data_IF_931618791226
#
_entry.id   IF_931618791226
#
_cell.length_a   1.000
_cell.length_b   1.000
_cell.length_c   1.000
_cell.angle_alpha   90.00
_cell.angle_beta   90.00
_cell.angle_gamma   90.00
#
_symmetry.space_group_name_H-M   'P 1'
#
loop_
_entity.id
_entity.type
_entity.pdbx_description
1 polymer ?
#
# COMPACT_ATOMS: atom_id res chain seq x y z
N UNK A 1 10.38 7.24 12.49
CA UNK A 1 10.84 7.44 10.74
C UNK A 1 10.60 5.44 10.27
N UNK A 2 10.04 5.18 9.75
CA UNK A 2 9.75 3.92 8.87
C UNK A 2 11.60 3.45 8.10
N UNK A 3 12.18 2.27 8.29
CA UNK A 3 12.89 2.16 7.20
C UNK A 3 12.30 2.59 5.71
N UNK A 4 11.01 2.70 5.60
CA UNK A 4 10.29 2.76 4.26
C UNK A 4 10.35 4.40 3.79
N UNK A 5 10.39 4.93 4.88
CA UNK A 5 9.95 6.74 4.88
C UNK A 5 11.24 6.96 4.40
N UNK A 6 12.39 6.29 5.37
CA UNK A 6 13.52 6.62 5.17
C UNK A 6 14.75 6.51 3.53
N UNK A 7 13.71 5.35 2.92
CA UNK A 7 13.87 4.88 1.22
C UNK A 7 13.18 5.87 0.69
N UNK A 8 12.54 5.91 0.50
CA UNK A 8 11.62 7.21 -0.14
C UNK A 8 12.19 8.37 -0.37
N UNK A 9 12.78 9.02 1.19
CA UNK A 9 13.06 10.16 0.84
C UNK A 9 14.81 10.48 0.37
N UNK A 10 15.27 9.26 0.16
CA UNK A 10 16.73 8.81 -0.64
C UNK A 10 16.47 8.91 -2.11
N UNK A 11 15.31 8.43 -2.70
CA UNK A 11 14.92 8.05 -4.04
C UNK A 11 15.95 9.03 -5.08
N UNK A 12 16.11 8.62 -6.03
CA UNK A 12 16.60 9.83 -7.19
C UNK A 12 15.14 10.34 -7.63
N UNK A 13 15.72 12.16 -7.87
CA UNK A 13 14.52 12.76 -8.14
C UNK A 13 13.66 12.59 -9.31
N UNK A 14 14.51 11.57 -10.31
CA UNK A 14 13.27 11.15 -12.00
C UNK A 14 12.34 10.37 -11.24
N UNK A 15 12.32 9.58 -10.15
CA UNK A 15 11.77 8.72 -9.70
C UNK A 15 10.43 9.59 -8.50
N UNK A 16 11.18 10.16 -8.12
CA UNK A 16 10.36 11.42 -7.12
C UNK A 16 9.42 11.77 -7.52
N UNK A 17 9.87 12.29 -9.25
CA UNK A 17 8.53 12.80 -9.99
C UNK A 17 7.67 12.31 -10.59
N UNK A 18 7.46 11.07 -10.49
CA UNK A 18 6.78 9.43 -11.04
C UNK A 18 6.08 8.87 -9.73
N UNK A 19 6.92 9.46 -8.56
CA UNK A 19 6.00 8.62 -7.09
C UNK A 19 4.84 9.77 -6.83
N UNK A 20 5.63 11.37 -6.73
CA UNK A 20 4.53 12.46 -5.98
C UNK A 20 3.03 12.51 -6.60
N UNK A 21 3.68 12.66 -7.95
CA UNK A 21 1.65 12.79 -8.53
C UNK A 21 0.72 11.56 -8.33
N UNK A 22 1.29 10.47 -7.83
CA UNK A 22 0.26 9.19 -7.21
C UNK A 22 0.29 9.12 -5.93
N UNK A 23 0.98 9.19 -4.85
CA UNK A 23 1.13 8.91 -3.63
C UNK A 23 1.09 10.34 -2.90
N UNK A 24 1.46 11.24 -3.32
CA UNK A 24 1.60 12.71 -2.79
C UNK A 24 2.65 12.24 -1.94
N UNK A 25 2.86 11.86 -0.84
CA UNK A 25 4.20 11.62 -0.02
C UNK A 25 4.66 9.97 0.07
N UNK A 26 5.83 9.63 0.75
CA UNK A 26 5.92 8.33 1.18
C UNK A 26 5.17 7.74 2.34
N UNK A 27 4.65 8.66 3.49
CA UNK A 27 3.97 8.44 4.36
C UNK A 27 2.33 7.57 3.53
N UNK A 28 2.13 8.59 2.51
CA UNK A 28 0.26 8.18 2.07
C UNK A 28 0.86 6.58 1.34
N UNK A 29 2.27 6.58 0.51
CA UNK A 29 2.20 5.46 -0.05
C UNK A 29 2.38 4.04 1.63
N UNK A 30 3.16 4.62 2.26
CA UNK A 30 2.65 3.64 3.66
C UNK A 30 1.66 3.31 4.17
N UNK A 31 0.59 4.14 4.14
CA UNK A 31 -0.56 3.95 4.58
C UNK A 31 -1.36 3.21 3.88
N UNK A 32 -1.16 3.66 2.14
CA UNK A 32 -2.19 2.41 1.34
C UNK A 32 -1.56 0.94 1.32
N UNK A 33 -0.32 0.73 1.08
CA UNK A 33 0.15 -0.69 1.19
C UNK A 33 -0.60 -1.55 2.79
N UNK A 34 -0.58 -0.45 4.01
CA UNK A 34 -0.72 -1.51 5.11
C UNK A 34 -2.21 -1.29 4.99
N UNK A 35 -2.91 -0.28 4.42
CA UNK A 35 -4.35 -1.11 4.57
C UNK A 35 -4.82 -2.15 3.43
N UNK A 36 -4.16 -2.15 2.83
CA UNK A 36 -3.95 -3.17 1.59
C UNK A 36 -3.94 -4.74 2.43
N UNK A 37 -2.68 -4.55 3.06
CA UNK A 37 -2.42 -5.65 3.80
C UNK A 37 -3.67 -5.93 4.91
N UNK A 38 -3.76 -4.97 5.75
CA UNK A 38 -4.82 -5.18 6.69
C UNK A 38 -5.89 -5.63 5.69
N UNK A 39 -6.40 -5.14 5.27
CA UNK A 39 -8.13 -5.28 4.49
C UNK A 39 -8.04 -7.06 3.98
N UNK A 40 -6.39 -7.20 3.31
CA UNK A 40 -6.75 -8.69 2.94
C UNK A 40 -6.61 -9.56 4.70
N UNK A 41 -6.10 -9.19 5.18
CA UNK A 41 -6.09 -10.12 6.52
C UNK A 41 -7.29 -10.21 7.07
N UNK A 42 -8.07 -9.10 7.25
CA UNK A 42 -9.18 -9.12 7.88
C UNK A 42 -10.16 -9.62 7.82
N UNK A 43 -10.40 -9.24 6.28
CA UNK A 43 -11.28 -10.34 4.62
C UNK A 43 -11.26 -11.37 4.94
N UNK A 44 -9.91 -12.16 4.97
CA UNK A 44 -9.26 -13.72 4.90
C UNK A 44 -10.13 -14.58 6.60
N UNK A 45 -9.78 -13.48 7.66
CA UNK A 45 -10.45 -13.81 8.83
C UNK A 45 -11.69 -14.15 9.26
N UNK A 46 -12.28 -12.89 8.81
CA UNK A 46 -13.75 -12.87 9.39
C UNK A 46 -14.63 -13.64 8.74
N UNK A 47 -14.26 -13.59 6.99
CA UNK A 47 -14.61 -14.38 5.75
C UNK A 47 -15.97 -14.04 5.98
N UNK A 48 -16.57 -12.56 6.02
CA UNK A 48 -17.63 -11.75 5.94
C UNK A 48 -18.56 -12.58 4.31
N UNK A 49 -19.59 -12.43 4.01
CA UNK A 49 -20.51 -12.30 2.64
C UNK A 49 -19.61 -11.54 1.50
N UNK A 50 -19.61 -13.12 0.35
CA UNK A 50 -18.96 -12.19 -0.73
C UNK A 50 -17.10 -12.13 -0.26
N UNK A 51 -16.36 -12.78 0.74
CA UNK A 51 -14.96 -12.29 1.26
C UNK A 51 -13.98 -12.72 0.15
N UNK A 52 -14.51 -14.14 -0.66
CA UNK A 52 -13.70 -14.33 -1.50
C UNK A 52 -13.78 -13.47 -3.38
N UNK A 53 -15.01 -12.62 -3.14
CA UNK A 53 -14.69 -11.36 -4.09
C UNK A 53 -13.78 -10.25 -3.67
N UNK A 54 -14.24 -10.05 -2.41
CA UNK A 54 -13.34 -9.10 -1.63
C UNK A 54 -11.37 -9.28 -2.05
N UNK A 55 -11.45 -10.55 -1.60
CA UNK A 55 -9.67 -10.92 -2.03
C UNK A 55 -9.26 -11.09 -3.12
N UNK A 56 -10.25 -11.31 -4.19
CA UNK A 56 -9.87 -11.08 -5.61
C UNK A 56 -9.83 -9.66 -6.08
N UNK A 57 -10.32 -8.57 -5.39
CA UNK A 57 -9.98 -7.14 -5.48
C UNK A 57 -9.06 -6.65 -4.75
N UNK A 58 -8.83 -7.55 -3.92
CA UNK A 58 -7.38 -6.69 -2.93
C UNK A 58 -6.23 -7.03 -3.78
N UNK A 59 -6.24 -8.16 -3.79
CA UNK A 59 -5.08 -8.99 -4.71
C UNK A 59 -4.77 -8.49 -6.23
N UNK A 60 -5.91 -7.90 -7.14
CA UNK A 60 -5.73 -7.00 -7.93
C UNK A 60 -5.47 -5.77 -8.40
N UNK A 61 -5.63 -5.10 -6.57
CA UNK A 61 -4.87 -3.90 -6.57
C UNK A 61 -3.81 -3.66 -5.64
N UNK A 62 -3.40 -4.89 -5.23
CA UNK A 62 -2.00 -5.34 -4.94
C UNK A 62 -0.98 -5.68 -6.44
N UNK A 63 -1.61 -6.45 -6.96
CA UNK A 63 -0.64 -6.59 -8.41
C UNK A 63 -0.46 -5.26 -9.26
N UNK A 64 -1.59 -4.52 -9.44
CA UNK A 64 -1.82 -2.89 -9.79
C UNK A 64 -0.06 -2.20 -9.45
N UNK A 65 0.08 -2.09 -8.10
CA UNK A 65 0.91 -1.16 -6.72
C UNK A 65 2.16 -1.50 -7.17
N UNK A 66 2.25 -3.39 -7.45
CA UNK A 66 3.55 -3.74 -7.74
C UNK A 66 4.04 -3.76 -8.39
N UNK A 67 3.26 -3.92 -9.77
CA UNK A 67 3.28 -3.56 -10.89
C UNK A 67 4.01 -2.44 -11.47
N UNK A 68 3.44 -0.98 -10.94
CA UNK A 68 3.85 0.67 -10.92
C UNK A 68 4.95 0.88 -10.47
N UNK A 69 5.37 0.19 -9.17
CA UNK A 69 6.84 0.29 -8.31
C UNK A 69 7.60 -0.08 -9.09
N UNK A 70 7.72 -1.58 -10.00
CA UNK A 70 8.13 -2.18 -10.37
C UNK A 70 8.79 -1.40 -11.75
N UNK A 71 7.58 -0.57 -12.44
CA UNK A 71 7.69 -0.21 -13.66
C UNK A 71 8.73 1.35 -13.22
N UNK A 72 9.18 1.59 -12.04
CA UNK A 72 10.11 2.59 -11.75
C UNK A 72 11.48 2.30 -11.23
N UNK A 73 11.55 0.89 -12.00
CA UNK A 73 12.51 -0.08 -11.19
C UNK A 73 12.97 0.33 -9.53
N UNK A 74 11.65 0.55 -8.82
CA UNK A 74 11.60 0.04 -7.19
C UNK A 74 11.39 -1.51 -7.17
N UNK A 75 12.14 -2.11 -5.67
CA UNK A 75 11.84 -3.36 -5.67
C UNK A 75 10.35 -3.02 -5.13
N UNK A 76 8.79 -3.62 -5.73
CA UNK A 76 7.90 -3.35 -5.38
C UNK A 76 7.72 -4.30 -4.38
N UNK A 77 8.09 -5.29 -4.91
CA UNK A 77 8.59 -6.75 -3.94
C UNK A 77 8.48 -6.77 -2.50
N UNK A 78 9.80 -6.25 -2.31
CA UNK A 78 9.94 -6.11 -0.65
C UNK A 78 9.88 -4.85 -0.18
N UNK A 79 9.15 -3.86 -0.97
CA UNK A 79 9.24 -2.94 -0.69
C UNK A 79 7.25 -2.78 0.01
N UNK A 80 6.41 -3.44 -0.43
CA UNK A 80 5.21 -3.84 -0.47
C UNK A 80 5.16 -5.11 1.12
N UNK A 81 6.51 -5.62 1.07
CA UNK A 81 6.07 -6.90 2.55
C UNK A 81 7.23 -6.55 3.61
N UNK A 82 7.82 -5.41 3.55
CA UNK A 82 8.78 -4.45 4.49
C UNK A 82 7.40 -3.91 5.05
N UNK A 83 6.38 -3.30 4.57
CA UNK A 83 5.42 -2.32 5.27
C UNK A 83 4.28 -3.69 5.64
N UNK A 84 3.61 -4.49 4.60
CA UNK A 84 3.06 -5.66 5.30
C UNK A 84 3.24 -6.20 6.65
N UNK A 85 4.49 -6.70 6.65
CA UNK A 85 5.41 -6.92 8.04
C UNK A 85 4.79 -5.85 9.14
N UNK A 86 5.23 -4.66 9.11
CA UNK A 86 4.98 -3.73 10.12
C UNK A 86 3.65 -3.85 10.31
N UNK A 87 2.99 -4.15 9.63
CA UNK A 87 1.30 -4.70 9.85
C UNK A 87 0.88 -5.36 10.93
N UNK A 88 1.32 -6.66 9.79
CA UNK A 88 1.90 -8.01 10.97
C UNK A 88 2.08 -7.70 12.42
N UNK A 89 3.07 -7.24 12.48
CA UNK A 89 3.56 -6.33 13.72
C UNK A 89 3.07 -6.23 14.71
N UNK A 90 2.40 -4.85 14.43
CA UNK A 90 1.39 -3.72 15.34
C UNK A 90 0.03 -4.75 15.47
N UNK A 91 -0.57 -5.80 14.52
CA UNK A 91 -1.22 -6.97 14.20
C UNK A 91 -1.35 -7.48 15.87
N UNK A 92 -0.01 -8.21 16.08
CA UNK A 92 0.06 -9.10 16.95
C UNK A 92 0.29 -8.51 18.24
N UNK A 93 0.57 -7.44 18.45
CA UNK A 93 1.02 -6.26 19.51
C UNK A 93 -0.65 -5.70 20.07
N UNK A 94 -1.47 -6.22 19.33
CA UNK A 94 -2.49 -4.80 19.37
C UNK A 94 -2.57 -3.36 19.31
N UNK A 95 -1.89 -3.34 18.40
CA UNK A 95 -1.97 -2.10 17.82
C UNK A 95 -2.37 -1.36 16.08
N UNK A 96 -3.35 -2.16 16.10
CA UNK A 96 -3.44 -2.07 14.56
C UNK A 96 -4.83 -1.50 14.54
N UNK A 97 -4.96 -0.82 15.37
CA UNK A 97 -6.25 0.37 15.18
C UNK A 97 -6.24 1.60 14.91
N UNK A 98 -4.76 1.46 14.80
CA UNK A 98 -4.40 3.29 13.65
C UNK A 98 -5.05 3.41 12.94
N UNK A 99 -5.80 4.66 13.31
CA UNK A 99 -6.40 5.45 12.37
C UNK A 99 -5.11 6.34 11.47
N UNK A 100 -5.11 5.94 9.92
CA UNK A 100 -4.42 6.72 9.17
C UNK A 100 -4.72 7.55 8.75
N UNK A 101 -5.97 8.35 9.46
CA UNK A 101 -6.81 9.62 8.21
C UNK A 101 -6.74 9.76 7.00
N UNK A 102 -6.55 8.31 6.32
CA UNK A 102 -6.66 8.58 4.69
C UNK A 102 -8.59 7.82 4.56
N UNK A 103 -8.85 8.52 3.81
CA UNK A 103 -10.52 8.31 3.43
C UNK A 103 -10.47 7.58 2.61
N UNK A 104 -11.15 7.01 2.10
CA UNK A 104 -11.73 5.90 1.14
C UNK A 104 -11.95 6.56 -0.68
N UNK A 105 -12.01 7.91 -0.54
CA UNK A 105 -11.78 8.90 -1.74
C UNK A 105 -10.43 9.17 -1.89
N UNK A 106 -9.40 9.28 -0.42
CA UNK A 106 -8.08 9.43 -1.20
C UNK A 106 -7.72 7.88 -1.61
N UNK A 107 -8.12 6.38 -1.05
CA UNK A 107 -7.21 5.53 -1.59
C UNK A 107 -7.30 5.47 -2.89
N UNK A 108 -9.29 5.44 -3.23
CA UNK A 108 -9.54 5.69 -4.78
C UNK A 108 -8.97 6.24 -5.85
N UNK A 109 -8.32 7.47 -5.12
CA UNK A 109 -7.60 8.58 -5.93
C UNK A 109 -6.35 8.38 -6.51
N UNK A 110 -5.64 7.37 -5.60
CA UNK A 110 -3.98 6.68 -5.54
C UNK A 110 -4.70 5.25 -6.63
N UNK A 111 -5.80 4.66 -6.28
CA UNK A 111 -5.44 3.49 -6.67
C UNK A 111 -6.11 4.11 -8.40
N UNK A 112 -7.07 5.31 -8.72
CA UNK A 112 -7.07 5.64 -9.98
C UNK A 112 -5.63 6.33 -10.97
N UNK A 113 -5.07 7.06 -10.01
CA UNK A 113 -3.43 7.51 -10.14
C UNK A 113 -2.74 6.44 -10.71
N UNK A 114 -2.48 4.94 -10.06
CA UNK A 114 -1.91 4.18 -10.51
C UNK A 114 -2.24 3.23 -11.72
N UNK A 115 -3.50 3.40 -12.20
CA UNK A 115 -4.38 2.49 -13.29
C UNK A 115 -3.82 3.92 -14.66
N UNK A 116 -4.00 4.56 -14.23
CA UNK A 116 -3.37 5.88 -15.06
C UNK A 116 -2.40 6.14 -15.76
N UNK A 117 -0.80 5.43 -14.85
CA UNK A 117 0.16 5.15 -15.07
C UNK A 117 0.64 4.30 -15.80
N UNK A 118 -0.13 2.85 -16.00
CA UNK A 118 0.13 1.29 -16.22
C UNK A 118 0.11 1.43 -17.51
#
# INVERSE_FOLDING_TARGET
MTPTESYFINLPSEIKNLFIPVFGSAENFYKTVYLIARNEHITSLDKVANWEQRIDVIHYYQDKLKHFLNSLSLDGDNLMADVASDYFEDYVHYKDDVNFGMTNEDFLNIMRAIQEKL
#
